data_IF_411645468803
#
_entry.id   IF_411645468803
#
_cell.length_a   1.000
_cell.length_b   1.000
_cell.length_c   1.000
_cell.angle_alpha   90.00
_cell.angle_beta   90.00
_cell.angle_gamma   90.00
#
_symmetry.space_group_name_H-M   'P 1'
#
loop_
_entity.id
_entity.type
_entity.pdbx_description
1 polymer ?
#
# COMPACT_ATOMS: atom_id res chain seq x y z
N UNK A 1 9.29 -39.47 39.45
CA UNK A 1 8.45 -40.45 38.71
C UNK A 1 7.68 -39.81 37.59
N UNK A 2 7.84 -39.42 36.25
CA UNK A 2 8.51 -39.66 35.57
C UNK A 2 8.66 -38.54 34.15
N UNK A 3 10.39 -38.44 33.74
CA UNK A 3 10.81 -37.88 32.96
C UNK A 3 10.06 -37.75 31.55
N UNK A 4 9.48 -36.92 30.78
CA UNK A 4 9.30 -37.06 29.20
C UNK A 4 10.54 -35.68 28.31
N UNK A 5 11.99 -36.26 28.38
CA UNK A 5 12.20 -35.35 27.53
C UNK A 5 11.90 -35.21 25.86
N UNK A 6 11.29 -34.25 25.19
CA UNK A 6 11.33 -34.27 23.38
C UNK A 6 11.90 -33.14 22.91
N UNK A 7 12.92 -32.86 23.00
CA UNK A 7 14.64 -32.06 21.80
C UNK A 7 13.83 -32.03 20.33
N UNK A 8 13.24 -30.97 19.88
CA UNK A 8 13.04 -30.53 18.79
C UNK A 8 13.92 -29.82 18.26
N UNK A 9 15.13 -30.00 18.03
CA UNK A 9 16.21 -29.23 17.32
C UNK A 9 16.01 -29.97 15.96
N UNK A 10 15.61 -28.36 15.26
CA UNK A 10 15.72 -28.85 13.51
C UNK A 10 15.77 -27.68 12.77
N UNK A 11 17.73 -27.65 12.97
CA UNK A 11 18.50 -27.54 11.52
C UNK A 11 18.26 -26.01 10.65
N UNK A 12 18.91 -25.09 11.26
CA UNK A 12 19.78 -23.70 10.54
C UNK A 12 19.61 -24.18 8.60
N UNK A 13 18.77 -23.78 7.88
CA UNK A 13 19.77 -24.09 6.82
C UNK A 13 19.83 -21.80 6.28
N UNK A 14 21.18 -21.39 6.57
CA UNK A 14 21.80 -19.96 6.50
C UNK A 14 21.66 -20.18 4.66
N UNK A 15 20.98 -19.56 3.66
CA UNK A 15 20.66 -19.73 2.96
C UNK A 15 21.40 -17.78 1.91
N UNK A 16 22.78 -18.27 1.97
CA UNK A 16 23.45 -17.03 1.57
C UNK A 16 23.33 -16.55 0.06
N UNK A 17 22.05 -15.48 -0.14
CA UNK A 17 22.02 -15.32 -1.27
C UNK A 17 22.93 -13.99 -1.81
N UNK A 18 23.91 -14.38 -2.33
CA UNK A 18 24.90 -13.23 -3.13
C UNK A 18 24.14 -12.41 -4.07
N UNK A 19 23.72 -11.50 -4.12
CA UNK A 19 23.51 -10.49 -4.88
C UNK A 19 24.48 -9.91 -6.11
N UNK A 20 25.04 -9.43 -7.46
CA UNK A 20 26.05 -8.98 -7.99
C UNK A 20 25.19 -7.88 -8.37
N UNK A 21 25.91 -6.74 -7.60
CA UNK A 21 25.51 -5.34 -8.55
C UNK A 21 26.45 -5.64 -9.83
N UNK A 22 25.47 -5.42 -11.07
CA UNK A 22 25.77 -5.43 -12.67
C UNK A 22 24.94 -3.54 -12.25
N UNK A 23 25.75 -3.13 -13.08
CA UNK A 23 25.30 -1.69 -14.33
C UNK A 23 24.79 -1.08 -14.33
N UNK A 24 25.04 0.19 -13.81
CA UNK A 24 24.30 1.12 -13.91
C UNK A 24 24.47 2.30 -14.60
N UNK A 25 24.45 2.46 -15.68
CA UNK A 25 25.15 3.43 -16.75
C UNK A 25 24.86 4.88 -16.51
N UNK A 26 25.75 6.07 -16.12
CA UNK A 26 25.98 7.46 -16.12
C UNK A 26 25.39 7.57 -17.91
N UNK A 27 24.34 8.06 -17.97
CA UNK A 27 24.03 8.78 -18.95
C UNK A 27 24.02 10.70 -18.85
N UNK A 28 25.30 10.58 -18.88
CA UNK A 28 26.04 12.63 -19.03
C UNK A 28 25.10 13.04 -19.88
N UNK A 29 25.18 14.67 -19.10
CA UNK A 29 24.63 15.95 -19.68
C UNK A 29 24.91 16.21 -20.50
N UNK A 30 23.75 16.95 -21.22
CA UNK A 30 23.69 17.31 -23.05
C UNK A 30 23.23 18.49 -23.00
N UNK A 31 23.49 19.77 -22.50
CA UNK A 31 23.28 20.53 -23.58
C UNK A 31 21.85 21.47 -23.40
N UNK A 32 21.61 22.78 -22.99
CA UNK A 32 21.35 24.05 -23.46
C UNK A 32 21.19 24.49 -24.67
N UNK A 33 20.10 24.48 -25.38
CA UNK A 33 20.19 25.24 -26.56
C UNK A 33 18.72 25.76 -27.14
N UNK A 34 18.51 26.88 -27.64
CA UNK A 34 17.24 27.43 -27.69
C UNK A 34 16.43 27.66 -29.28
N UNK A 35 15.16 27.69 -29.16
CA UNK A 35 14.64 28.37 -30.21
C UNK A 35 12.77 28.54 -29.70
N UNK A 36 12.70 29.66 -29.85
CA UNK A 36 10.85 29.67 -29.78
C UNK A 36 10.56 29.08 -31.48
N UNK A 37 9.48 28.54 -31.60
CA UNK A 37 9.00 28.67 -32.80
C UNK A 37 7.52 29.67 -32.54
N UNK A 38 7.59 30.41 -33.36
CA UNK A 38 7.03 31.10 -34.04
C UNK A 38 5.26 30.81 -34.53
N UNK A 39 4.44 31.69 -34.09
CA UNK A 39 3.14 31.73 -34.86
C UNK A 39 2.70 31.05 -35.91
N UNK A 40 2.43 29.43 -36.09
CA UNK A 40 1.72 29.29 -37.15
C UNK A 40 0.62 27.84 -36.96
N UNK A 41 -0.67 28.90 -37.57
CA UNK A 41 -2.06 28.20 -38.09
C UNK A 41 -3.03 27.54 -37.25
N UNK A 42 -3.57 27.51 -36.93
CA UNK A 42 -4.85 26.75 -36.77
C UNK A 42 -5.16 25.43 -37.11
N UNK A 43 -4.40 24.84 -36.72
CA UNK A 43 -5.04 23.32 -37.50
C UNK A 43 -5.98 22.43 -36.07
N UNK A 44 -6.90 22.36 -36.77
CA UNK A 44 -8.29 21.53 -36.17
C UNK A 44 -7.67 20.15 -35.64
N UNK A 45 -7.47 20.18 -34.58
CA UNK A 45 -6.85 19.18 -33.79
C UNK A 45 -8.09 18.85 -33.18
N UNK A 46 -9.11 17.71 -34.25
CA UNK A 46 -9.94 16.86 -33.42
C UNK A 46 -9.94 16.35 -32.52
N UNK A 47 -10.30 16.92 -31.28
CA UNK A 47 -10.23 15.91 -29.69
C UNK A 47 -10.20 14.69 -30.02
N UNK A 48 -9.88 13.55 -29.58
CA UNK A 48 -10.19 11.90 -29.83
C UNK A 48 -11.32 12.38 -29.03
N UNK A 49 -12.59 11.84 -30.07
CA UNK A 49 -13.73 11.59 -29.14
C UNK A 49 -13.17 10.23 -28.21
N UNK A 50 -13.23 10.77 -27.21
CA UNK A 50 -13.33 9.49 -26.11
C UNK A 50 -14.54 8.53 -25.98
N UNK A 51 -14.13 7.31 -26.46
CA UNK A 51 -15.28 6.42 -26.69
C UNK A 51 -15.69 5.97 -25.35
N UNK A 52 -17.69 6.20 -25.23
CA UNK A 52 -18.23 6.35 -24.23
C UNK A 52 -17.64 4.92 -23.47
N UNK A 53 -16.80 4.47 -22.66
CA UNK A 53 -17.06 2.91 -21.69
C UNK A 53 -18.56 3.05 -21.10
N UNK A 54 -18.95 1.80 -21.48
CA UNK A 54 -20.40 0.87 -20.56
C UNK A 54 -20.05 1.13 -18.92
N UNK A 55 -21.27 1.58 -18.58
CA UNK A 55 -21.02 0.85 -17.01
C UNK A 55 -20.45 -0.58 -16.97
N UNK A 56 -20.62 -1.15 -17.53
CA UNK A 56 -19.96 -2.49 -17.56
C UNK A 56 -18.60 -2.37 -17.29
N UNK A 57 -18.21 -1.72 -18.33
CA UNK A 57 -16.76 -1.74 -18.25
C UNK A 57 -15.62 -0.65 -17.93
N UNK A 58 -16.54 0.82 -17.28
CA UNK A 58 -16.07 1.02 -16.37
C UNK A 58 -16.16 0.68 -15.10
N UNK A 59 -16.58 -0.53 -14.65
CA UNK A 59 -16.82 -1.31 -13.46
C UNK A 59 -15.93 -2.55 -13.10
N UNK A 60 -15.33 -3.42 -14.28
CA UNK A 60 -14.53 -4.16 -14.70
C UNK A 60 -12.63 -3.08 -14.77
N UNK A 61 -12.93 -1.84 -14.92
CA UNK A 61 -11.90 -1.70 -14.82
C UNK A 61 -11.86 -0.62 -13.85
N UNK A 62 -12.04 -0.59 -13.25
CA UNK A 62 -12.45 -0.01 -11.95
C UNK A 62 -11.45 -1.15 -10.41
N UNK A 63 -12.38 -2.69 -10.71
CA UNK A 63 -12.05 -3.64 -10.28
C UNK A 63 -10.85 -4.20 -10.58
N UNK A 64 -10.17 -4.00 -11.60
CA UNK A 64 -8.90 -4.29 -12.27
C UNK A 64 -7.95 -3.54 -11.64
N UNK A 65 -7.97 -2.37 -11.82
CA UNK A 65 -6.90 -1.46 -11.30
C UNK A 65 -6.73 -1.10 -9.72
N UNK A 66 -8.42 -1.02 -9.58
CA UNK A 66 -8.26 -1.36 -7.65
C UNK A 66 -7.75 -2.48 -7.03
N UNK A 67 -8.03 -3.35 -7.61
CA UNK A 67 -7.20 -5.13 -6.95
C UNK A 67 -5.63 -5.07 -7.46
N UNK A 68 -5.79 -4.76 -8.44
CA UNK A 68 -4.29 -4.06 -8.70
C UNK A 68 -3.33 -3.68 -7.64
N UNK A 69 -3.86 -2.36 -7.32
CA UNK A 69 -3.35 -1.06 -6.48
C UNK A 69 -3.32 -1.60 -5.11
N UNK A 70 -4.44 -2.98 -4.95
CA UNK A 70 -4.63 -3.11 -3.15
C UNK A 70 -3.75 -3.78 -3.24
N UNK A 71 -2.72 -4.74 -4.28
CA UNK A 71 -2.09 -5.84 -3.98
C UNK A 71 -1.00 -5.02 -3.68
N UNK A 72 0.05 -3.67 -3.99
CA UNK A 72 0.60 -3.04 -3.81
C UNK A 72 0.88 -2.32 -2.24
N UNK A 73 -0.72 -1.82 -2.04
CA UNK A 73 -1.41 -1.32 -0.49
C UNK A 73 -0.96 -2.58 0.77
N UNK A 74 -1.32 -3.95 -0.26
CA UNK A 74 -0.97 -5.06 1.18
C UNK A 74 0.99 -5.32 1.03
N UNK A 75 1.59 -5.53 -0.10
CA UNK A 75 2.73 -5.25 0.33
C UNK A 75 3.52 -4.21 1.18
N UNK A 76 2.64 -2.98 1.21
CA UNK A 76 3.53 -1.68 1.73
C UNK A 76 3.16 -2.19 3.58
N UNK A 77 1.31 -2.46 4.45
CA UNK A 77 1.42 -2.93 5.13
C UNK A 77 2.46 -3.76 6.12
N UNK A 78 3.02 -5.01 4.98
CA UNK A 78 3.59 -6.31 5.06
C UNK A 78 5.01 -5.53 5.30
N UNK A 79 5.11 -4.73 5.00
CA UNK A 79 6.23 -3.48 4.81
C UNK A 79 6.85 -3.06 6.06
N UNK A 80 5.42 -2.20 6.39
CA UNK A 80 5.26 -1.65 7.87
C UNK A 80 5.56 -2.52 9.25
N UNK A 81 5.03 -3.52 9.13
CA UNK A 81 4.63 -4.72 9.74
C UNK A 81 6.38 -5.39 10.53
N UNK A 82 6.95 -5.58 8.79
CA UNK A 82 8.09 -6.25 9.21
C UNK A 82 9.68 -5.12 9.51
N UNK A 83 9.01 -3.56 9.36
CA UNK A 83 10.02 -2.78 9.95
C UNK A 83 9.83 -2.47 11.66
N UNK A 84 8.57 -2.62 12.12
CA UNK A 84 7.95 -2.41 13.47
C UNK A 84 8.76 -3.61 14.67
N UNK A 85 8.68 -5.33 13.50
CA UNK A 85 9.70 -5.99 14.07
C UNK A 85 10.56 -6.22 14.30
N UNK A 86 11.64 -5.45 13.15
CA UNK A 86 12.70 -5.03 13.33
C UNK A 86 13.40 -4.39 14.65
N UNK A 87 12.52 -2.95 14.59
CA UNK A 87 13.07 -1.89 16.02
C UNK A 87 13.31 -2.69 17.22
N UNK A 88 14.12 -1.74 17.54
CA UNK A 88 14.37 -2.44 19.10
C UNK A 88 14.25 -1.48 20.42
N UNK A 89 13.23 -1.89 21.00
CA UNK A 89 13.15 -1.54 22.08
C UNK A 89 13.41 -0.86 22.85
N UNK A 90 14.04 0.23 23.41
CA UNK A 90 15.02 0.67 23.89
C UNK A 90 14.58 0.79 25.56
N UNK A 91 13.43 0.95 25.69
CA UNK A 91 12.77 1.18 26.64
C UNK A 91 11.03 0.22 27.14
N UNK A 92 10.70 0.77 28.04
CA UNK A 92 9.36 -0.10 28.28
C UNK A 92 8.33 -0.07 27.86
N UNK A 93 8.13 1.42 27.72
CA UNK A 93 7.32 2.49 27.01
C UNK A 93 7.21 2.20 25.46
N UNK A 94 8.63 2.21 24.89
CA UNK A 94 8.68 2.01 23.44
C UNK A 94 8.54 0.80 23.19
N UNK A 95 8.85 -0.25 24.00
CA UNK A 95 8.47 -2.11 23.61
C UNK A 95 6.40 -1.98 23.80
N UNK A 96 6.02 -1.44 24.48
CA UNK A 96 4.48 -1.40 24.68
C UNK A 96 3.99 -0.74 23.36
N UNK A 97 4.15 0.43 23.42
CA UNK A 97 4.25 0.99 22.05
C UNK A 97 4.12 0.49 20.79
N UNK A 98 5.31 -0.67 20.78
CA UNK A 98 5.43 -1.32 19.25
C UNK A 98 4.69 -2.85 19.64
N UNK A 99 4.19 -2.69 20.51
CA UNK A 99 2.86 -3.93 20.40
C UNK A 99 1.70 -3.36 20.28
N UNK A 100 1.24 -2.61 20.57
CA UNK A 100 -0.21 -2.02 19.81
C UNK A 100 0.35 -1.52 18.54
N UNK A 101 1.02 -0.85 18.23
CA UNK A 101 1.40 -0.35 16.98
C UNK A 101 1.51 -1.64 16.05
N UNK A 102 2.21 -3.25 15.96
CA UNK A 102 1.98 -4.58 15.79
C UNK A 102 0.81 -4.42 15.51
N UNK A 103 -0.54 -4.83 16.62
CA UNK A 103 -1.39 -5.00 16.70
C UNK A 103 -2.32 -4.64 15.77
N UNK A 104 -2.66 -2.81 15.78
CA UNK A 104 -3.05 -1.84 14.49
C UNK A 104 -2.59 -2.05 12.78
N UNK A 105 -1.72 -2.36 12.62
CA UNK A 105 -0.77 -2.52 11.58
C UNK A 105 -1.41 -4.02 10.74
N UNK A 106 -1.48 -5.21 11.93
CA UNK A 106 -1.93 -6.43 11.79
C UNK A 106 -3.19 -6.52 11.42
N UNK A 107 -4.19 -5.48 12.18
CA UNK A 107 -5.19 -5.51 12.02
C UNK A 107 -5.97 -4.94 10.42
N UNK A 108 -5.41 -3.72 9.94
CA UNK A 108 -4.89 -3.30 8.79
C UNK A 108 -5.09 -4.11 7.69
N UNK A 109 -3.93 -5.48 7.87
CA UNK A 109 -3.91 -5.70 6.54
C UNK A 109 -4.49 -7.19 6.89
N UNK A 110 -4.76 -7.91 8.08
CA UNK A 110 -5.70 -8.74 7.95
C UNK A 110 -6.95 -8.57 7.45
N UNK A 111 -7.97 -7.43 7.72
CA UNK A 111 -8.85 -7.29 6.95
C UNK A 111 -9.17 -7.11 5.34
N UNK A 112 -7.61 -7.03 5.06
CA UNK A 112 -7.73 -7.01 3.48
C UNK A 112 -7.59 -8.01 2.71
N UNK A 113 -6.54 -8.68 3.70
CA UNK A 113 -5.79 -9.87 3.05
C UNK A 113 -7.05 -11.15 2.63
N UNK A 114 -8.11 -10.71 3.11
CA UNK A 114 -9.65 -11.78 3.08
C UNK A 114 -10.06 -11.55 1.46
N UNK A 115 -9.83 -10.09 1.06
CA UNK A 115 -10.33 -10.13 -0.26
C UNK A 115 -8.98 -9.80 -1.43
N UNK A 116 -8.03 -10.13 -0.99
CA UNK A 116 -7.19 -10.43 -2.07
C UNK A 116 -7.45 -11.15 -3.47
N UNK A 117 -8.59 -11.28 -3.95
CA UNK A 117 -9.12 -12.05 -5.10
C UNK A 117 -8.67 -11.85 -6.88
N UNK A 118 -8.41 -12.68 -7.52
CA UNK A 118 -8.13 -12.27 -8.77
C UNK A 118 -9.36 -11.42 -9.18
N UNK A 119 -9.21 -10.04 -10.30
CA UNK A 119 -10.33 -8.95 -10.67
C UNK A 119 -11.19 -9.83 -11.76
N UNK A 120 -12.17 -9.76 -11.19
CA UNK A 120 -13.15 -10.44 -12.65
C UNK A 120 -13.04 -10.03 -14.01
N UNK A 121 -13.48 -10.77 -14.62
CA UNK A 121 -13.25 -10.97 -16.43
C UNK A 121 -14.54 -10.03 -16.98
N UNK A 122 -14.24 -9.14 -17.75
CA UNK A 122 -15.72 -8.15 -18.23
C UNK A 122 -16.85 -8.96 -18.35
N UNK A 123 -16.96 -10.52 -19.05
CA UNK A 123 -17.73 -11.36 -19.02
C UNK A 123 -18.28 -11.37 -17.77
N UNK A 124 -17.97 -11.58 -16.52
CA UNK A 124 -18.48 -12.05 -15.60
C UNK A 124 -18.67 -10.93 -14.89
N UNK A 125 -18.17 -9.66 -15.26
CA UNK A 125 -18.93 -8.10 -14.67
C UNK A 125 -20.44 -7.84 -15.62
N UNK A 126 -20.46 -8.23 -16.42
CA UNK A 126 -21.28 -8.00 -17.76
C UNK A 126 -22.25 -8.96 -17.21
N UNK A 127 -22.34 -10.41 -16.69
CA UNK A 127 -23.23 -11.66 -16.45
C UNK A 127 -23.90 -11.46 -15.17
N UNK A 128 -22.73 -10.45 -13.93
CA UNK A 128 -23.62 -9.94 -12.77
C UNK A 128 -22.78 -9.11 -12.22
N UNK A 129 -23.70 -7.86 -12.74
CA UNK A 129 -23.23 -6.64 -12.45
C UNK A 129 -23.00 -6.18 -10.71
N UNK A 130 -24.90 -6.33 -10.85
CA UNK A 130 -24.54 -5.80 -9.09
C UNK A 130 -24.12 -6.65 -7.85
N UNK A 131 -23.56 -7.84 -8.53
CA UNK A 131 -22.06 -8.70 -7.31
C UNK A 131 -21.18 -7.92 -7.15
N UNK A 132 -20.56 -7.30 -8.46
CA UNK A 132 -19.45 -6.93 -8.81
C UNK A 132 -19.52 -5.51 -8.22
N UNK A 133 -20.63 -4.69 -8.10
CA UNK A 133 -21.08 -3.17 -7.78
C UNK A 133 -20.92 -3.48 -5.64
N UNK A 134 -21.39 -4.50 -5.57
CA UNK A 134 -21.37 -4.83 -4.13
C UNK A 134 -19.99 -4.97 -3.40
N UNK A 135 -19.40 -5.67 -4.59
CA UNK A 135 -17.76 -6.64 -4.37
C UNK A 135 -16.79 -5.09 -4.02
N UNK A 136 -16.94 -4.21 -4.82
CA UNK A 136 -16.64 -2.81 -4.98
C UNK A 136 -16.49 -2.02 -4.00
N UNK A 137 -17.90 -1.95 -3.84
CA UNK A 137 -18.35 -0.93 -2.47
C UNK A 137 -17.75 -1.40 -1.25
N UNK A 138 -17.57 -2.88 -0.98
CA UNK A 138 -16.87 -3.64 0.47
C UNK A 138 -16.31 -3.55 0.31
N UNK A 139 -14.48 -3.58 -1.16
CA UNK A 139 -13.44 -3.44 -0.67
C UNK A 139 -12.93 -1.61 -0.69
N UNK A 140 -14.10 -0.95 -1.03
CA UNK A 140 -13.23 0.62 -0.42
C UNK A 140 -14.44 0.71 0.94
N UNK A 141 -15.19 0.43 1.46
CA UNK A 141 -15.58 0.14 3.07
C UNK A 141 -14.33 -0.38 3.81
N UNK A 142 -13.42 -1.54 2.86
CA UNK A 142 -12.72 -1.97 3.93
C UNK A 142 -11.17 -1.84 4.04
N UNK A 143 -10.88 -0.71 2.96
CA UNK A 143 -9.62 -0.29 2.86
C UNK A 143 -10.03 1.48 3.46
N UNK A 144 -10.86 2.02 3.95
CA UNK A 144 -11.16 2.67 4.84
C UNK A 144 -11.15 2.76 6.09
N UNK A 145 -11.38 1.42 6.52
CA UNK A 145 -11.20 0.91 7.68
C UNK A 145 -10.13 0.31 8.10
N UNK A 146 -9.21 -0.16 6.87
CA UNK A 146 -7.56 -0.17 6.88
C UNK A 146 -6.87 1.18 7.02
N UNK A 147 -7.87 2.06 6.55
CA UNK A 147 -6.86 3.72 6.42
C UNK A 147 -7.28 4.34 8.38
N UNK A 148 -8.23 4.03 8.52
CA UNK A 148 -8.51 4.38 10.09
C UNK A 148 -7.54 3.26 10.74
N UNK A 149 -7.27 2.09 11.10
CA UNK A 149 -6.25 1.79 11.79
C UNK A 149 -4.81 2.11 11.79
N UNK A 150 -4.67 2.39 10.15
CA UNK A 150 -2.87 3.23 10.06
C UNK A 150 -3.00 4.32 10.39
N UNK A 151 -3.90 5.28 10.34
CA UNK A 151 -4.20 6.42 11.47
C UNK A 151 -3.79 6.47 12.92
N UNK A 152 -4.08 5.18 13.21
CA UNK A 152 -4.12 4.61 15.09
C UNK A 152 -3.17 4.77 15.32
N UNK A 153 -1.93 3.72 14.33
CA UNK A 153 -0.87 3.81 14.16
C UNK A 153 -0.17 4.53 13.91
N UNK A 154 0.00 5.42 13.19
CA UNK A 154 0.29 6.75 13.00
C UNK A 154 0.42 7.46 14.24
N UNK A 155 -0.66 7.56 14.98
CA UNK A 155 -0.67 9.06 16.00
C UNK A 155 0.55 7.81 17.12
N UNK A 156 -0.13 6.29 17.43
CA UNK A 156 0.50 5.84 18.38
C UNK A 156 2.50 6.68 18.20
N UNK A 157 2.93 6.74 16.89
CA UNK A 157 4.38 7.34 16.58
C UNK A 157 4.87 8.40 16.84
N UNK A 158 3.35 8.98 16.58
CA UNK A 158 3.34 10.95 16.77
C UNK A 158 3.44 11.04 18.39
N UNK A 159 2.47 9.91 19.23
CA UNK A 159 2.48 10.58 20.61
C UNK A 159 3.91 10.24 21.21
N UNK A 160 5.10 9.40 20.69
CA UNK A 160 6.54 8.87 21.37
C UNK A 160 7.26 9.53 20.52
N UNK A 161 7.43 11.04 19.85
CA UNK A 161 8.03 11.65 19.00
C UNK A 161 8.84 12.71 19.94
N UNK A 162 10.05 12.17 20.83
CA UNK A 162 10.93 13.11 21.37
C UNK A 162 10.68 14.99 21.14
N UNK A 163 10.77 15.35 22.41
CA UNK A 163 10.31 16.68 22.67
C UNK A 163 11.57 17.61 21.64
N UNK A 164 13.08 17.20 22.25
CA UNK A 164 14.06 17.64 21.32
C UNK A 164 14.59 16.91 20.10
N UNK A 165 15.83 17.50 19.29
CA UNK A 165 15.97 17.34 18.23
C UNK A 165 16.49 15.52 18.25
N UNK A 166 16.36 14.72 18.47
CA UNK A 166 16.57 13.36 18.75
C UNK A 166 15.28 12.64 17.84
N UNK A 167 15.60 11.74 16.83
CA UNK A 167 14.77 11.15 16.22
C UNK A 167 13.98 10.22 16.74
N UNK A 168 12.74 9.77 16.79
CA UNK A 168 12.64 8.82 17.10
C UNK A 168 12.77 7.33 16.84
N UNK A 169 12.41 6.31 17.73
CA UNK A 169 13.40 5.12 17.07
C UNK A 169 12.02 4.57 16.27
N UNK A 170 10.85 5.14 16.30
CA UNK A 170 9.56 4.68 15.69
C UNK A 170 9.16 5.10 14.36
N UNK A 171 10.52 6.15 14.14
CA UNK A 171 10.06 7.31 12.50
C UNK A 171 10.16 6.33 11.66
N UNK A 172 11.50 5.43 11.45
CA UNK A 172 11.08 4.55 10.43
C UNK A 172 9.49 3.90 9.92
N UNK A 173 9.23 3.13 10.77
CA UNK A 173 8.05 2.87 11.19
C UNK A 173 6.95 3.54 10.15
N UNK A 174 6.60 4.77 11.34
CA UNK A 174 5.82 5.87 10.69
C UNK A 174 6.07 6.37 9.34
N UNK A 175 7.34 6.43 8.84
CA UNK A 175 7.47 6.78 7.38
C UNK A 175 6.78 5.26 6.73
N UNK A 176 6.97 3.71 7.14
CA UNK A 176 6.52 3.01 6.17
C UNK A 176 4.82 3.03 6.35
N UNK A 177 4.11 3.33 7.72
CA UNK A 177 2.66 3.31 7.54
C UNK A 177 2.77 4.60 6.48
N UNK A 178 3.14 5.97 6.58
CA UNK A 178 2.61 6.18 5.51
C UNK A 178 2.56 6.53 4.25
N UNK A 179 3.58 5.44 3.56
CA UNK A 179 3.79 4.75 2.50
C UNK A 179 2.29 3.80 2.31
N UNK A 180 2.04 3.00 3.49
CA UNK A 180 0.93 1.81 3.01
C UNK A 180 -0.76 2.78 3.12
N UNK A 181 -0.85 3.74 3.54
CA UNK A 181 -1.36 4.41 3.38
C UNK A 181 -1.79 5.41 1.85
N UNK A 182 -0.49 5.88 1.49
CA UNK A 182 -0.58 6.73 0.23
C UNK A 182 -1.46 5.52 -0.87
N UNK A 183 -0.21 4.05 -0.52
CA UNK A 183 -0.89 3.25 -1.61
C UNK A 183 -2.37 2.76 -1.57
N UNK A 184 -2.91 2.59 -0.33
CA UNK A 184 -4.44 2.42 -0.39
C UNK A 184 -5.35 3.44 -0.65
N UNK A 185 -4.97 4.64 -0.17
CA UNK A 185 -5.72 5.56 -1.16
C UNK A 185 -5.57 5.65 -2.59
N UNK A 186 -4.34 5.09 -2.96
CA UNK A 186 -4.58 5.37 -4.64
C UNK A 186 -5.19 4.00 -5.31
N UNK A 187 -5.62 2.93 -4.26
CA UNK A 187 -6.22 1.95 -4.38
C UNK A 187 -7.79 2.62 -4.34
N UNK A 188 -8.38 3.14 -3.07
CA UNK A 188 -9.34 3.38 -3.18
C UNK A 188 -9.62 4.83 -3.83
N UNK A 189 -8.94 5.73 -4.89
CA UNK A 189 -9.29 6.12 -5.65
C UNK A 189 -9.70 5.19 -7.34
N UNK A 190 -8.92 4.13 -7.21
CA UNK A 190 -8.80 3.49 -8.50
C UNK A 190 -10.29 2.43 -8.57
N UNK A 191 -10.94 2.51 -7.34
CA UNK A 191 -12.04 1.73 -7.02
C UNK A 191 -13.22 2.88 -7.16
N UNK A 192 -13.08 4.07 -7.50
CA UNK A 192 -14.03 5.04 -7.49
C UNK A 192 -14.37 5.53 -5.80
N UNK A 193 -13.91 5.00 -5.33
CA UNK A 193 -14.09 5.67 -3.94
C UNK A 193 -13.23 7.13 -3.44
N UNK A 194 -13.93 7.19 -2.09
CA UNK A 194 -12.97 8.26 -1.81
C UNK A 194 -12.85 8.34 0.09
N UNK A 195 -11.55 8.17 0.35
CA UNK A 195 -11.40 8.76 2.01
C UNK A 195 -12.55 9.20 2.87
N UNK A 196 -12.99 8.57 4.13
CA UNK A 196 -14.07 8.80 4.49
C UNK A 196 -13.39 9.98 5.36
N UNK A 197 -13.82 11.12 5.78
CA UNK A 197 -13.53 12.06 6.74
C UNK A 197 -14.13 11.97 8.02
N UNK A 198 -13.54 11.96 9.00
CA UNK A 198 -14.07 12.41 10.71
C UNK A 198 -14.93 13.14 10.61
N UNK A 199 -16.30 13.97 10.59
CA UNK A 199 -17.05 14.99 10.75
C UNK A 199 -17.45 15.25 11.87
#
# INVERSE_FOLDING_TARGET
>A
MVRFYAEYEVHCASMKRTLTPWLLVLIALGGCSSKPPESTVSDGTKSPVEEQKTPQETLHEQLRSGIFQLGAGLDSIESALNEAHKTKATSQEIKEALADLEDAINDAGGTLAEEDDDAPTLERVTADMPTYEARRKKLCDLINDSLHSLNDARGIVDGLAPSDDQESPLEPVGQKIDVAMDDLRGALEALGGQEETDE
#
